data_IF_092802984050
#
_entry.id   IF_092802984050
#
_cell.length_a   1.000
_cell.length_b   1.000
_cell.length_c   1.000
_cell.angle_alpha   90.00
_cell.angle_beta   90.00
_cell.angle_gamma   90.00
#
_symmetry.space_group_name_H-M   'P 1'
#
loop_
_entity.id
_entity.type
_entity.pdbx_description
1 polymer ?
#
# COMPACT_ATOMS: atom_id res chain seq x y z
N UNK A 1 9.89 19.29 -2.64
CA UNK A 1 10.77 18.59 -3.11
C UNK A 1 9.99 17.99 -2.08
N UNK A 2 9.58 16.36 -2.23
CA UNK A 2 9.39 15.47 -1.70
C UNK A 2 10.78 14.26 -1.74
N UNK A 3 11.18 14.58 -1.01
CA UNK A 3 12.85 14.32 -1.27
C UNK A 3 12.84 12.94 -0.19
N UNK A 4 12.23 11.99 -0.38
CA UNK A 4 13.34 10.35 -0.07
C UNK A 4 13.67 10.35 0.82
N UNK A 5 13.10 9.77 2.03
CA UNK A 5 13.82 8.95 3.09
C UNK A 5 14.73 9.36 4.11
N UNK A 6 14.34 10.91 4.29
CA UNK A 6 15.48 11.38 5.62
C UNK A 6 15.01 11.49 6.95
N UNK A 7 13.65 11.70 7.33
CA UNK A 7 13.24 12.18 8.12
C UNK A 7 12.09 11.01 9.04
N UNK A 8 11.90 9.90 8.17
CA UNK A 8 10.72 9.20 8.78
C UNK A 8 10.82 7.54 8.32
N UNK A 9 11.45 7.17 9.74
CA UNK A 9 11.62 5.81 9.36
C UNK A 9 10.06 5.02 9.66
N UNK A 10 9.96 3.90 9.00
CA UNK A 10 8.50 2.98 8.92
C UNK A 10 8.56 2.99 9.95
N UNK A 11 9.16 2.48 11.10
CA UNK A 11 8.71 2.56 12.76
C UNK A 11 8.19 3.56 12.79
N UNK A 12 8.77 4.58 12.42
CA UNK A 12 7.74 6.25 13.22
C UNK A 12 6.28 6.36 12.62
N UNK A 13 6.49 5.97 11.80
CA UNK A 13 5.13 6.02 10.55
C UNK A 13 4.37 4.98 11.46
N UNK A 14 4.52 3.62 11.01
CA UNK A 14 3.73 2.47 12.21
C UNK A 14 3.60 2.70 13.52
N UNK A 15 4.77 3.27 14.29
CA UNK A 15 4.16 3.81 15.81
C UNK A 15 2.94 5.14 15.88
N UNK A 16 3.12 6.01 14.96
CA UNK A 16 2.22 7.08 14.42
C UNK A 16 0.62 6.57 14.34
N UNK A 17 0.88 5.94 13.23
CA UNK A 17 -0.36 5.29 12.89
C UNK A 17 -1.35 4.25 14.19
N UNK A 18 -0.54 3.53 14.64
CA UNK A 18 -0.81 2.74 15.98
C UNK A 18 -1.68 3.48 16.69
N UNK A 19 -0.85 4.41 17.04
CA UNK A 19 -1.39 5.57 18.50
C UNK A 19 -2.44 6.26 17.83
N UNK A 20 -2.77 6.60 16.38
CA UNK A 20 -3.59 7.43 16.00
C UNK A 20 -4.92 6.37 15.69
N UNK A 21 -4.66 5.31 15.81
CA UNK A 21 -5.87 4.33 15.31
C UNK A 21 -6.31 3.60 16.51
N UNK A 22 -8.17 3.50 16.89
CA UNK A 22 -8.77 2.42 17.26
C UNK A 22 -8.60 0.81 17.14
N UNK A 23 -8.30 0.20 18.25
CA UNK A 23 -8.69 -1.17 17.89
C UNK A 23 -9.72 -1.28 16.55
N UNK A 24 -9.50 -2.54 15.86
CA UNK A 24 -9.84 -2.68 14.61
C UNK A 24 -10.00 -1.40 13.45
N UNK A 25 -9.12 -0.21 13.38
CA UNK A 25 -9.19 0.74 12.84
C UNK A 25 -8.32 0.35 11.79
N UNK A 26 -8.18 0.93 10.44
CA UNK A 26 -7.57 1.16 9.00
C UNK A 26 -6.78 1.83 8.77
N UNK A 27 -5.68 1.33 8.09
CA UNK A 27 -4.25 2.15 7.52
C UNK A 27 -4.28 2.13 6.67
N UNK A 28 -3.86 2.84 5.36
CA UNK A 28 -3.33 2.35 4.26
C UNK A 28 -2.38 3.39 3.84
N UNK A 29 -1.18 3.15 2.86
CA UNK A 29 -0.11 3.67 3.13
C UNK A 29 0.35 2.46 1.05
N UNK A 30 0.81 3.58 0.93
CA UNK A 30 1.69 3.65 -0.64
C UNK A 30 3.34 3.61 -0.27
N UNK A 31 3.90 2.48 -0.47
CA UNK A 31 5.48 2.27 -0.55
C UNK A 31 5.98 1.93 -1.70
N UNK A 32 7.63 2.13 -1.87
CA UNK A 32 8.50 1.29 -2.85
C UNK A 32 8.62 -0.31 -2.52
N UNK A 33 7.84 -1.13 -3.68
CA UNK A 33 7.97 -2.55 -3.60
C UNK A 33 8.78 -2.82 -3.17
N UNK A 34 10.30 -2.52 -3.15
CA UNK A 34 11.53 -2.95 -2.90
C UNK A 34 11.58 -2.91 -1.20
N UNK A 35 10.76 -2.48 -0.36
CA UNK A 35 11.31 -2.41 0.73
C UNK A 35 9.84 -3.00 1.23
N UNK A 36 9.01 -4.17 0.71
CA UNK A 36 7.68 -4.46 1.02
C UNK A 36 7.68 -5.67 2.36
N UNK A 37 9.09 -6.58 2.22
CA UNK A 37 9.47 -7.37 3.17
C UNK A 37 9.65 -6.51 4.75
N UNK A 38 10.68 -5.59 4.45
CA UNK A 38 10.36 -4.24 5.73
C UNK A 38 9.21 -3.89 6.61
N UNK A 39 8.25 -3.35 5.44
CA UNK A 39 7.03 -3.08 5.84
C UNK A 39 6.50 -4.06 6.38
N UNK A 40 6.02 -5.08 6.17
CA UNK A 40 5.30 -6.54 6.69
C UNK A 40 5.20 -6.25 7.82
N UNK A 41 6.83 -6.78 8.46
CA UNK A 41 7.63 -7.38 9.60
C UNK A 41 7.16 -5.90 11.02
N UNK A 42 7.51 -4.88 10.44
CA UNK A 42 7.84 -3.38 10.83
C UNK A 42 6.39 -3.42 11.40
N UNK A 43 5.08 -3.21 10.58
CA UNK A 43 3.80 -3.30 10.90
C UNK A 43 3.36 -4.00 11.82
N UNK A 44 3.46 -5.69 11.63
CA UNK A 44 3.31 -6.79 12.48
C UNK A 44 3.51 -6.33 13.93
N UNK A 45 4.90 -5.54 14.12
CA UNK A 45 5.77 -5.48 15.29
C UNK A 45 4.81 -4.60 16.32
N UNK A 46 4.48 -3.20 14.84
CA UNK A 46 3.32 -2.64 15.94
C UNK A 46 1.90 -2.48 15.99
N UNK A 47 1.79 -4.10 16.07
CA UNK A 47 -0.11 -4.29 15.84
C UNK A 47 -0.89 -3.77 14.52
N UNK A 48 -0.34 -3.73 13.87
CA UNK A 48 -0.93 -3.33 12.23
C UNK A 48 -0.70 -4.49 11.55
N UNK A 49 -1.92 -4.92 11.49
CA UNK A 49 -1.98 -6.70 10.49
C UNK A 49 -2.17 -6.12 8.94
N UNK A 50 -1.21 -6.09 8.08
CA UNK A 50 -1.36 -5.71 6.63
C UNK A 50 -2.50 -7.24 6.16
N UNK A 51 -3.87 -6.59 6.14
CA UNK A 51 -4.32 -7.11 5.22
C UNK A 51 -4.68 -7.18 3.82
N UNK A 52 -4.71 -6.13 3.32
CA UNK A 52 -4.43 -5.96 1.89
C UNK A 52 -3.20 -5.73 1.15
N UNK A 53 -2.72 -5.85 -0.19
CA UNK A 53 -1.77 -5.66 -1.07
C UNK A 53 -2.17 -5.46 -2.11
N UNK A 54 -1.91 -4.50 -2.23
CA UNK A 54 -1.88 -4.12 -4.20
C UNK A 54 -0.68 -3.90 -4.69
N UNK A 55 -0.21 -5.00 -5.43
CA UNK A 55 0.90 -4.47 -6.26
C UNK A 55 1.11 -3.44 -7.16
N UNK A 56 1.59 -2.57 -7.41
CA UNK A 56 1.27 -1.96 -8.92
C UNK A 56 2.83 -1.63 -9.72
N UNK A 57 2.46 -2.31 -11.04
CA UNK A 57 3.17 -2.26 -12.01
C UNK A 57 3.03 -1.26 -13.44
N UNK A 58 4.52 -0.47 -13.36
CA UNK A 58 4.10 0.08 -14.51
C UNK A 58 3.69 0.01 -15.73
N UNK A 59 4.06 -1.20 -16.27
CA UNK A 59 3.83 -2.01 -17.56
C UNK A 59 3.51 -3.33 -17.16
N UNK A 60 3.08 -3.85 -17.94
CA UNK A 60 3.02 -5.47 -18.32
C UNK A 60 4.34 -5.91 -18.84
N UNK A 61 4.52 -7.31 -17.84
CA UNK A 61 6.10 -7.83 -17.95
C UNK A 61 7.44 -7.28 -16.65
N UNK A 62 6.75 -5.82 -16.48
CA UNK A 62 8.06 -5.29 -15.61
C UNK A 62 7.84 -5.83 -13.96
N UNK A 63 8.45 -5.70 -12.89
CA UNK A 63 8.87 -5.91 -11.38
C UNK A 63 7.27 -4.31 -11.13
N UNK A 64 6.61 -4.82 -10.04
CA UNK A 64 5.95 -3.97 -9.17
C UNK A 64 7.52 -2.91 -8.57
N UNK A 65 6.38 -1.43 -8.91
CA UNK A 65 7.48 -0.32 -8.41
C UNK A 65 6.94 0.07 -7.52
N UNK A 66 5.48 0.20 -6.93
CA UNK A 66 5.19 0.12 -5.62
C UNK A 66 3.70 -1.13 -5.66
N UNK A 67 3.73 -0.47 -4.25
CA UNK A 67 2.48 -1.25 -3.64
C UNK A 67 1.71 -0.06 -2.71
N UNK A 68 0.88 -0.71 -2.73
CA UNK A 68 -0.16 -0.28 -1.63
C UNK A 68 -0.73 -0.94 -0.65
N UNK A 69 -0.41 -1.01 0.82
CA UNK A 69 -1.25 -1.72 1.59
C UNK A 69 -1.87 -1.19 2.54
N UNK A 70 -3.00 -1.81 2.69
CA UNK A 70 -4.03 -1.83 3.73
C UNK A 70 -3.74 -2.56 4.89
N UNK A 71 -3.75 -1.49 6.48
CA UNK A 71 -3.39 -2.91 7.94
C UNK A 71 -4.96 -2.64 8.52
N UNK A 72 -5.21 -3.18 9.43
CA UNK A 72 -5.91 -3.16 10.53
C UNK A 72 -5.33 -3.31 12.12
N UNK A 73 -5.55 -2.47 12.96
CA UNK A 73 -4.86 -2.46 14.42
C UNK A 73 -5.80 -3.50 14.91
N UNK A 74 -4.91 -4.22 15.44
CA UNK A 74 -5.10 -5.68 16.49
C UNK A 74 -5.75 -6.51 15.65
N UNK A 75 -6.01 -6.85 14.67
CA UNK A 75 -6.43 -8.12 13.59
C UNK A 75 -5.59 -9.44 13.70
N UNK A 76 -6.09 -10.28 13.59
CA UNK A 76 -5.55 -11.88 13.93
C UNK A 76 -4.44 -11.48 12.55
N UNK A 77 -3.67 -12.63 12.30
CA UNK A 77 -2.80 -13.04 11.13
C UNK A 77 -3.31 -13.11 9.73
N UNK A 78 -3.04 -12.72 8.95
CA UNK A 78 -3.59 -13.43 7.23
C UNK A 78 -4.01 -11.64 6.49
N UNK A 79 -3.67 -12.00 5.25
CA UNK A 79 -4.16 -10.63 4.35
C UNK A 79 -4.43 -11.58 3.08
N UNK A 80 -4.60 -10.51 1.64
CA UNK A 80 -4.94 -11.07 0.50
C UNK A 80 -4.37 -10.71 -0.46
N UNK A 81 -3.73 -10.46 -1.03
CA UNK A 81 -2.78 -9.51 -2.35
C UNK A 81 -3.77 -9.87 -3.35
N UNK A 82 -4.42 -8.52 -3.35
CA UNK A 82 -5.35 -8.40 -4.73
C UNK A 82 -4.94 -8.18 -6.16
N UNK A 83 -5.99 -8.42 -7.21
CA UNK A 83 -5.12 -8.63 -8.72
C UNK A 83 -4.55 -7.15 -8.97
N UNK A 84 -3.39 -7.31 -9.71
CA UNK A 84 -2.39 -5.92 -9.83
C UNK A 84 -2.92 -4.99 -10.74
N UNK A 85 -3.09 -3.86 -10.27
CA UNK A 85 -2.59 -3.01 -11.31
C UNK A 85 -1.85 -2.29 -12.22
N UNK A 86 -1.70 -2.10 -12.95
CA UNK A 86 -0.88 -2.14 -14.53
C UNK A 86 -1.38 -0.33 -14.64
N UNK A 87 -0.25 0.19 -14.54
CA UNK A 87 -0.25 1.75 -14.95
C UNK A 87 -0.57 2.34 -16.87
N UNK A 88 0.23 1.65 -17.22
CA UNK A 88 0.60 1.84 -18.73
C UNK A 88 0.35 0.42 -19.51
N UNK A 89 -0.74 0.68 -20.37
CA UNK A 89 -0.98 0.00 -21.69
C UNK A 89 0.92 -0.47 -22.24
N UNK A 90 0.52 -1.42 -23.48
CA UNK A 90 1.50 -1.34 -24.71
C UNK A 90 0.98 0.03 -25.46
N UNK A 91 0.56 0.30 -25.81
CA UNK A 91 0.26 1.79 -26.49
C UNK A 91 1.17 2.72 -25.76
N UNK A 92 1.39 2.50 -24.53
CA UNK A 92 2.09 3.94 -23.98
C UNK A 92 1.22 5.20 -22.73
N UNK A 93 -0.57 4.42 -23.01
CA UNK A 93 -1.40 5.24 -22.65
C UNK A 93 -1.50 4.74 -21.29
N UNK A 94 -2.15 5.95 -20.25
CA UNK A 94 -2.80 4.99 -18.82
C UNK A 94 -3.32 4.68 -19.13
N UNK A 95 -3.80 3.22 -17.94
CA UNK A 95 -4.52 1.92 -18.30
C UNK A 95 -5.94 2.40 -17.77
N UNK A 96 -6.96 2.25 -18.19
CA UNK A 96 -8.57 2.66 -17.97
C UNK A 96 -8.96 2.57 -16.13
N UNK A 97 -8.17 1.39 -15.54
CA UNK A 97 -8.33 1.14 -14.45
C UNK A 97 -7.45 2.28 -13.40
N UNK A 98 -6.67 3.05 -14.50
CA UNK A 98 -5.55 3.70 -13.30
C UNK A 98 -7.08 5.06 -13.42
N UNK A 99 -7.22 5.23 -14.71
CA UNK A 99 -8.05 6.53 -14.81
C UNK A 99 -9.07 6.39 -14.11
N UNK A 100 -9.87 5.26 -13.39
CA UNK A 100 -11.02 5.13 -12.67
C UNK A 100 -10.49 5.38 -11.16
N UNK A 101 -9.57 4.60 -11.35
CA UNK A 101 -8.90 4.83 -9.55
C UNK A 101 -8.91 6.66 -9.02
N UNK A 102 -8.85 7.50 -10.10
CA UNK A 102 -8.51 9.03 -9.86
C UNK A 102 -10.11 9.92 -10.25
N UNK A 103 -10.67 9.38 -10.66
CA UNK A 103 -12.17 9.86 -10.48
C UNK A 103 -12.67 9.98 -9.53
N UNK A 104 -13.07 10.64 -9.04
CA UNK A 104 -13.46 11.30 -7.96
C UNK A 104 -14.69 9.96 -6.80
N UNK A 105 -15.13 9.07 -7.87
CA UNK A 105 -15.59 8.17 -7.23
C UNK A 105 -14.97 6.82 -7.21
N UNK A 106 -13.68 6.88 -6.25
CA UNK A 106 -12.40 5.83 -6.32
C UNK A 106 -13.20 4.83 -5.40
N UNK A 107 -12.75 3.24 -5.80
CA UNK A 107 -13.05 2.02 -5.43
C UNK A 107 -13.13 1.71 -3.96
N UNK A 108 -14.78 1.57 -4.03
CA UNK A 108 -15.16 1.46 -2.46
C UNK A 108 -14.03 0.31 -1.87
N UNK A 109 -13.44 1.27 -0.53
CA UNK A 109 -12.74 0.73 0.45
C UNK A 109 -13.50 -0.18 1.11
N UNK A 110 -13.99 -1.70 0.36
CA UNK A 110 -14.58 -2.82 1.23
C UNK A 110 -13.73 -3.62 2.08
#
# INVERSE_FOLDING_TARGET
MARHDLCCSLSQVARAAAFALRFGGRFYAVFRAARISALLSTWQHFRLEPKRILPVYPKAGKDASVVLVGAVKGARPGGRVESPMVLQGEDGRFTPSLLQAYAREGLPCR
#
